data_IF_004512526157
#
_entry.id   IF_004512526157
#
_cell.length_a   1.000
_cell.length_b   1.000
_cell.length_c   1.000
_cell.angle_alpha   90.00
_cell.angle_beta   90.00
_cell.angle_gamma   90.00
#
_symmetry.space_group_name_H-M   'P 1'
#
loop_
_entity.id
_entity.type
_entity.pdbx_description
1 polymer ?
#
# COMPACT_ATOMS: atom_id res chain seq x y z
N UNK A 1 3.10 -16.92 38.24
CA UNK A 1 1.92 -16.05 39.33
C UNK A 1 2.02 -14.54 39.15
N UNK A 2 3.84 -14.43 38.89
CA UNK A 2 3.65 -12.61 38.46
C UNK A 2 2.96 -11.87 37.36
N UNK A 3 2.57 -12.82 36.59
CA UNK A 3 1.97 -12.42 35.08
C UNK A 3 0.70 -12.42 35.33
N UNK A 4 -0.24 -12.57 36.46
CA UNK A 4 -1.44 -12.45 36.61
C UNK A 4 -1.29 -11.19 37.66
N UNK A 5 -0.84 -10.77 37.73
CA UNK A 5 -0.26 -9.69 38.46
C UNK A 5 0.28 -8.47 37.59
N UNK A 6 0.28 -8.47 36.41
CA UNK A 6 0.64 -7.59 35.70
C UNK A 6 -0.28 -6.18 35.36
N UNK A 7 -0.42 -5.27 36.20
CA UNK A 7 -1.00 -4.36 35.88
C UNK A 7 -0.82 -3.49 34.43
N UNK A 8 -1.28 -3.47 33.48
CA UNK A 8 -1.50 -2.42 31.99
C UNK A 8 -0.88 -1.54 32.55
N UNK A 9 0.48 -1.04 32.35
CA UNK A 9 1.11 0.20 32.61
C UNK A 9 -0.33 1.49 32.07
N UNK A 10 -0.65 2.21 32.48
CA UNK A 10 -1.40 3.48 31.79
C UNK A 10 -0.35 4.21 30.90
N UNK A 11 -0.79 3.63 29.61
CA UNK A 11 0.01 4.69 28.84
C UNK A 11 -0.68 6.00 28.61
N UNK A 12 -0.65 7.05 29.20
CA UNK A 12 -0.94 8.22 28.91
C UNK A 12 -1.10 8.66 27.42
N UNK A 13 -2.43 7.64 26.72
CA UNK A 13 -3.17 7.68 25.38
C UNK A 13 -3.13 9.92 25.25
N UNK A 14 -2.69 10.32 24.30
CA UNK A 14 -3.45 11.34 23.99
C UNK A 14 -4.83 10.55 23.03
N UNK A 15 -5.62 11.51 23.60
CA UNK A 15 -6.89 10.89 23.07
C UNK A 15 -6.91 11.46 21.31
N UNK A 16 -6.60 10.46 20.79
CA UNK A 16 -6.91 11.05 19.35
C UNK A 16 -8.11 10.37 19.19
N UNK A 17 -8.95 10.87 18.19
CA UNK A 17 -9.98 10.30 18.03
C UNK A 17 -10.16 9.23 17.40
N UNK A 18 -10.37 8.05 17.79
CA UNK A 18 -10.06 7.05 17.25
C UNK A 18 -11.32 6.48 16.71
N UNK A 19 -11.52 6.17 14.90
CA UNK A 19 -12.93 5.67 14.66
C UNK A 19 -13.58 4.44 15.46
N UNK A 20 -14.89 4.36 15.30
CA UNK A 20 -15.83 4.02 16.17
C UNK A 20 -15.83 2.33 15.83
N UNK A 21 -14.94 1.97 14.52
CA UNK A 21 -15.00 0.62 14.38
C UNK A 21 -13.70 -0.12 14.81
N UNK A 22 -12.73 1.10 14.83
CA UNK A 22 -11.29 0.41 15.67
C UNK A 22 -11.49 0.24 17.08
N UNK A 23 -12.62 1.34 17.87
CA UNK A 23 -12.83 0.88 19.26
C UNK A 23 -13.92 0.31 19.43
N UNK A 24 -14.73 -0.69 18.98
CA UNK A 24 -16.10 -1.29 18.89
C UNK A 24 -15.90 -2.82 18.01
N UNK A 25 -15.08 -2.75 17.05
CA UNK A 25 -14.70 -4.19 16.40
C UNK A 25 -13.41 -4.46 16.40
N UNK A 26 -12.41 -3.94 16.32
CA UNK A 26 -10.42 -3.84 16.12
C UNK A 26 -10.23 -4.35 17.63
N UNK A 27 -10.25 -3.08 18.51
CA UNK A 27 -10.02 -3.96 19.95
C UNK A 27 -10.35 -4.98 20.74
N UNK A 28 -11.22 -5.49 20.59
CA UNK A 28 -12.30 -6.06 21.24
C UNK A 28 -11.44 -7.64 20.45
N UNK A 29 -11.37 -7.52 19.22
CA UNK A 29 -10.86 -9.04 18.65
C UNK A 29 -9.84 -8.49 18.58
N UNK A 30 -8.54 -7.87 19.22
CA UNK A 30 -7.65 -7.95 19.28
C UNK A 30 -7.08 -8.07 20.42
N UNK A 31 -7.68 -8.54 21.43
CA UNK A 31 -7.93 -8.85 22.93
C UNK A 31 -8.69 -10.41 23.24
N UNK A 32 -9.28 -10.56 21.49
CA UNK A 32 -9.43 -12.14 22.08
C UNK A 32 -11.00 -12.23 22.66
N UNK A 33 -11.55 -11.28 22.59
CA UNK A 33 -13.29 -10.98 23.07
C UNK A 33 -14.46 -11.04 21.90
N UNK A 34 -13.66 -10.96 20.26
CA UNK A 34 -14.70 -10.87 19.56
C UNK A 34 -15.92 -11.88 19.52
N UNK A 35 -15.76 -12.85 19.94
CA UNK A 35 -16.85 -13.98 20.25
C UNK A 35 -18.12 -13.02 20.89
N UNK A 36 -18.00 -12.12 22.15
CA UNK A 36 -18.80 -11.21 22.48
C UNK A 36 -19.38 -9.95 21.32
N UNK A 37 -19.02 -9.97 20.25
CA UNK A 37 -19.70 -8.84 19.68
C UNK A 37 -21.02 -9.24 18.72
N UNK A 38 -21.64 -8.44 18.78
CA UNK A 38 -22.97 -8.75 18.72
C UNK A 38 -23.12 -8.64 16.93
N UNK A 39 -23.74 -8.74 16.11
CA UNK A 39 -23.71 -8.89 14.54
C UNK A 39 -24.18 -7.19 14.37
N UNK A 40 -25.01 -6.51 14.96
CA UNK A 40 -25.31 -5.34 14.95
C UNK A 40 -24.16 -4.30 15.31
N UNK A 41 -22.62 -5.03 15.77
CA UNK A 41 -21.61 -4.32 15.44
C UNK A 41 -20.82 -3.86 14.58
N UNK A 42 -21.37 -5.07 12.99
CA UNK A 42 -21.05 -5.04 11.72
C UNK A 42 -21.85 -4.07 10.90
N UNK A 43 -23.21 -3.10 11.70
CA UNK A 43 -24.01 -2.68 10.83
C UNK A 43 -23.12 -1.15 10.12
N UNK A 44 -23.73 -1.21 8.92
CA UNK A 44 -22.90 -0.44 7.64
C UNK A 44 -21.55 -1.26 6.95
N UNK A 45 -21.39 -1.95 7.26
CA UNK A 45 -20.30 -2.93 6.43
C UNK A 45 -20.64 -4.45 6.34
N UNK A 46 -22.34 -4.38 6.23
CA UNK A 46 -23.09 -5.86 6.04
C UNK A 46 -22.31 -6.13 4.00
N UNK A 47 -21.98 -5.54 3.63
CA UNK A 47 -21.04 -5.98 2.19
C UNK A 47 -19.95 -6.44 2.48
N UNK A 48 -18.98 -6.58 3.71
CA UNK A 48 -17.87 -6.61 3.93
C UNK A 48 -17.12 -5.87 3.54
N UNK A 49 -17.40 -4.70 3.46
CA UNK A 49 -15.88 -4.01 3.23
C UNK A 49 -15.99 -3.19 4.41
N UNK A 50 -14.38 -2.69 4.74
CA UNK A 50 -13.62 -2.62 6.15
C UNK A 50 -13.01 -1.15 6.10
N UNK A 51 -13.03 -0.28 6.57
CA UNK A 51 -12.19 0.98 6.88
C UNK A 51 -10.97 0.75 6.70
N UNK A 52 -10.05 1.77 5.42
CA UNK A 52 -9.22 1.76 5.25
C UNK A 52 -8.14 1.64 6.57
N UNK A 53 -6.83 2.32 6.67
CA UNK A 53 -5.94 2.40 7.42
C UNK A 53 -6.00 1.79 9.06
N UNK A 54 -6.68 1.25 9.68
CA UNK A 54 -7.14 0.79 11.14
C UNK A 54 -5.62 -0.18 11.35
N UNK A 55 -5.13 -0.29 10.66
CA UNK A 55 -3.65 -0.54 11.61
C UNK A 55 -2.59 0.11 12.25
N UNK A 56 -3.30 1.86 11.61
CA UNK A 56 -2.08 3.12 12.40
C UNK A 56 -2.65 3.13 13.86
N UNK A 57 -3.85 2.20 14.31
CA UNK A 57 -4.08 2.66 15.80
C UNK A 57 -3.98 1.26 16.86
N UNK A 58 -2.92 0.25 15.92
CA UNK A 58 -2.44 -0.72 16.91
C UNK A 58 -1.66 -0.40 17.76
N UNK A 59 -0.33 0.19 17.70
CA UNK A 59 0.49 0.59 18.33
C UNK A 59 1.42 -0.41 19.45
N UNK A 60 1.50 -1.70 18.51
CA UNK A 60 1.63 -2.45 19.31
C UNK A 60 3.24 -2.62 20.27
N UNK A 61 3.96 -1.68 19.92
CA UNK A 61 5.64 -1.29 20.71
C UNK A 61 6.18 -2.83 20.92
N UNK A 62 6.11 -3.88 20.38
CA UNK A 62 6.57 -4.76 20.03
C UNK A 62 8.30 -5.41 19.78
N UNK A 63 8.86 -4.15 19.34
CA UNK A 63 10.30 -4.00 19.06
C UNK A 63 10.82 -3.92 20.60
N UNK A 64 11.91 -4.53 21.46
CA UNK A 64 13.26 -4.16 22.30
C UNK A 64 14.15 -2.80 22.02
N UNK A 65 14.44 -2.97 20.42
CA UNK A 65 15.44 -1.59 19.82
C UNK A 65 14.51 -1.38 18.65
N UNK A 66 14.56 -0.12 18.24
CA UNK A 66 13.95 0.59 17.16
C UNK A 66 15.16 1.72 16.86
N UNK A 67 14.84 2.32 15.15
CA UNK A 67 16.19 2.48 14.74
C UNK A 67 16.09 4.03 15.18
N UNK A 68 17.34 4.72 15.08
CA UNK A 68 17.28 6.32 15.82
C UNK A 68 18.05 6.50 14.40
N UNK A 69 17.61 7.98 14.36
CA UNK A 69 18.45 8.62 12.98
C UNK A 69 19.19 9.84 13.60
N UNK A 70 20.73 9.77 12.95
CA UNK A 70 21.85 10.18 13.25
C UNK A 70 22.13 11.56 12.17
N UNK A 71 20.87 12.48 11.91
CA UNK A 71 21.16 13.73 11.03
C UNK A 71 22.68 13.60 10.41
N UNK A 72 23.24 14.28 11.20
CA UNK A 72 25.04 14.58 10.63
C UNK A 72 25.95 13.17 9.25
N UNK A 73 25.34 12.08 9.57
CA UNK A 73 25.67 11.00 8.92
C UNK A 73 24.76 10.75 8.00
N UNK A 74 23.70 11.52 8.15
CA UNK A 74 22.87 11.16 6.55
C UNK A 74 22.92 11.89 5.29
N UNK A 75 23.53 10.89 4.14
CA UNK A 75 23.10 11.54 3.11
C UNK A 75 22.13 11.50 2.11
N UNK A 76 20.89 11.67 2.42
CA UNK A 76 19.34 11.58 2.14
C UNK A 76 19.29 10.40 1.02
N UNK A 77 19.34 9.30 0.92
CA UNK A 77 19.42 8.44 -0.19
C UNK A 77 18.35 7.81 0.39
N UNK A 78 17.23 7.47 0.90
CA UNK A 78 16.18 7.07 1.40
C UNK A 78 16.18 5.52 1.13
N UNK A 79 17.17 4.86 1.37
CA UNK A 79 17.29 3.26 1.22
C UNK A 79 16.64 2.78 2.70
N UNK A 80 16.78 3.45 3.82
CA UNK A 80 16.18 2.60 5.21
C UNK A 80 14.45 3.02 5.08
N UNK A 81 14.03 3.79 3.82
CA UNK A 81 12.72 4.14 4.01
C UNK A 81 12.26 3.09 2.89
N UNK A 82 12.92 2.61 1.85
CA UNK A 82 12.70 1.86 0.87
C UNK A 82 12.54 0.59 1.22
N UNK A 83 13.37 -0.02 2.30
CA UNK A 83 13.30 -1.89 2.49
C UNK A 83 12.75 -1.86 4.00
N UNK A 84 12.11 -0.64 4.40
CA UNK A 84 11.28 -0.93 5.93
C UNK A 84 9.98 -1.42 5.58
N UNK A 85 10.08 -2.93 5.94
CA UNK A 85 8.91 -3.53 5.83
C UNK A 85 7.27 -3.03 6.32
N UNK A 86 7.14 -2.51 7.26
CA UNK A 86 6.02 -1.38 7.69
C UNK A 86 6.09 -0.25 7.67
N UNK A 87 6.51 0.75 6.79
CA UNK A 87 6.42 2.01 6.53
C UNK A 87 6.48 2.53 7.58
N UNK A 88 7.58 2.24 8.52
CA UNK A 88 7.71 3.03 9.96
C UNK A 88 8.95 4.00 10.06
N UNK A 89 9.50 4.14 8.93
CA UNK A 89 10.49 4.86 8.45
C UNK A 89 9.95 5.78 7.10
N UNK A 90 10.17 6.92 7.53
CA UNK A 90 9.69 8.38 5.89
C UNK A 90 10.46 9.15 6.22
N UNK A 91 11.21 9.61 4.76
CA UNK A 91 11.35 11.04 4.55
C UNK A 91 10.31 11.75 4.73
N UNK A 92 10.65 13.16 5.18
CA UNK A 92 10.10 13.64 5.39
C UNK A 92 9.97 15.30 4.84
N UNK A 93 10.10 16.13 3.93
CA UNK A 93 10.15 17.32 3.97
C UNK A 93 9.07 18.63 4.40
N UNK A 94 9.90 19.73 4.87
CA UNK A 94 8.91 20.32 5.81
C UNK A 94 9.43 21.69 5.54
N UNK A 95 8.67 22.92 5.49
CA UNK A 95 9.15 24.10 5.17
C UNK A 95 9.92 24.67 6.83
N UNK A 96 10.55 26.04 6.91
CA UNK A 96 11.53 26.36 8.03
C UNK A 96 10.65 26.62 9.09
N UNK A 97 9.14 27.01 8.46
CA UNK A 97 8.04 27.43 9.57
C UNK A 97 7.54 26.34 10.32
N UNK A 98 7.27 25.03 9.73
CA UNK A 98 6.93 24.19 9.92
C UNK A 98 7.86 23.16 10.74
N UNK A 99 9.45 23.60 10.59
CA UNK A 99 10.40 22.90 11.91
C UNK A 99 10.47 24.12 12.73
N UNK A 100 10.09 24.86 12.86
CA UNK A 100 9.83 25.65 14.10
C UNK A 100 8.47 25.55 15.00
N UNK A 101 8.07 24.85 14.02
CA UNK A 101 6.35 24.32 14.96
C UNK A 101 6.98 23.20 15.68
N UNK A 102 7.78 22.17 14.64
CA UNK A 102 7.65 21.51 15.35
C UNK A 102 7.73 20.88 16.79
N UNK A 103 7.54 19.64 17.09
CA UNK A 103 7.48 19.00 18.79
C UNK A 103 8.94 19.11 18.68
N UNK A 104 9.41 19.50 20.59
CA UNK A 104 11.06 18.83 20.80
C UNK A 104 11.56 17.51 20.06
N UNK A 105 12.57 17.28 19.86
CA UNK A 105 12.99 16.22 19.18
C UNK A 105 13.00 16.24 17.71
N UNK A 106 12.57 16.92 17.15
CA UNK A 106 12.45 17.50 15.51
C UNK A 106 13.54 18.00 15.15
N UNK A 107 14.52 16.64 14.32
CA UNK A 107 15.99 17.03 13.60
C UNK A 107 15.68 17.05 12.38
N UNK A 108 16.41 18.10 12.00
CA UNK A 108 16.27 18.13 10.02
C UNK A 108 17.51 18.83 9.50
N UNK A 109 17.85 18.66 8.29
CA UNK A 109 18.64 19.06 7.17
C UNK A 109 18.50 19.83 6.20
N UNK A 110 19.24 20.81 5.41
CA UNK A 110 18.90 21.32 4.16
C UNK A 110 18.46 19.85 2.79
N UNK A 111 17.25 20.26 2.82
CA UNK A 111 17.30 18.68 1.37
C UNK A 111 17.74 19.30 0.19
N UNK A 112 18.85 17.81 0.02
CA UNK A 112 19.44 17.94 -0.84
C UNK A 112 18.17 17.80 -2.61
N UNK A 113 18.45 18.75 -3.03
CA UNK A 113 17.74 18.72 -4.35
C UNK A 113 16.18 19.35 -4.38
N UNK A 114 16.36 19.55 -2.93
CA UNK A 114 14.53 20.46 -2.87
C UNK A 114 14.96 21.47 -2.22
N UNK A 115 15.53 22.80 -2.49
CA UNK A 115 15.74 23.99 -2.09
C UNK A 115 14.71 24.79 -1.56
N UNK A 116 14.81 24.95 -0.15
CA UNK A 116 14.02 26.05 0.59
C UNK A 116 12.92 25.10 1.60
N UNK A 117 13.78 23.71 1.19
CA UNK A 117 12.62 23.32 2.30
C UNK A 117 13.78 22.40 3.11
N UNK A 118 13.67 21.61 3.83
CA UNK A 118 14.44 20.51 5.53
C UNK A 118 13.76 19.48 5.54
N UNK A 119 14.83 18.42 5.19
CA UNK A 119 15.13 16.91 5.36
C UNK A 119 14.66 16.79 6.60
N UNK A 120 13.94 15.54 7.05
CA UNK A 120 14.05 14.78 8.02
C UNK A 120 13.85 13.02 8.17
N UNK A 121 14.43 12.24 8.46
CA UNK A 121 14.34 10.94 8.74
C UNK A 121 13.32 10.64 9.92
N UNK A 122 11.87 10.48 9.56
CA UNK A 122 10.88 9.96 10.86
C UNK A 122 11.04 8.77 11.12
N UNK A 123 10.57 8.16 12.30
CA UNK A 123 10.69 6.59 12.73
C UNK A 123 9.18 6.62 13.30
N UNK A 124 8.02 5.54 13.54
CA UNK A 124 7.36 5.11 14.58
C UNK A 124 7.76 4.48 15.01
N UNK A 125 8.09 4.56 16.93
CA UNK A 125 8.56 3.81 17.36
C UNK A 125 8.00 2.23 17.82
N UNK A 126 6.69 2.47 17.96
CA UNK A 126 5.31 1.80 18.14
C UNK A 126 4.99 0.96 17.19
N UNK A 127 5.25 1.10 16.07
CA UNK A 127 5.15 0.30 14.84
C UNK A 127 6.02 -0.72 14.32
N UNK A 128 7.24 -0.08 14.56
CA UNK A 128 8.67 -0.56 14.32
C UNK A 128 8.56 -1.94 15.07
N UNK A 129 9.16 -2.75 14.10
CA UNK A 129 9.15 -4.31 14.25
C UNK A 129 10.56 -4.42 14.79
N UNK A 130 11.22 -3.89 14.67
CA UNK A 130 12.90 -3.96 15.05
C UNK A 130 13.70 -4.96 14.32
N UNK A 131 13.87 -5.11 12.59
CA UNK A 131 14.40 -6.36 11.85
C UNK A 131 15.83 -4.93 11.41
N UNK A 132 15.91 -4.46 12.15
CA UNK A 132 17.64 -3.79 11.56
C UNK A 132 17.82 -3.99 10.01
N UNK A 133 16.73 -4.16 9.37
CA UNK A 133 17.03 -4.01 7.43
C UNK A 133 17.55 -2.70 7.27
N UNK A 134 17.19 -1.57 7.61
CA UNK A 134 17.09 -0.15 7.38
C UNK A 134 19.08 0.27 7.90
N UNK A 135 19.69 -0.47 8.93
CA UNK A 135 20.88 -0.12 9.82
C UNK A 135 21.68 -0.56 8.51
N UNK A 136 21.42 -2.65 8.50
CA UNK A 136 22.04 -3.16 7.26
C UNK A 136 22.63 -2.43 5.89
N UNK A 137 21.29 -1.74 5.45
CA UNK A 137 20.96 -0.98 3.79
C UNK A 137 21.75 0.52 3.95
N UNK A 138 22.14 1.13 5.18
CA UNK A 138 22.55 2.18 5.08
C UNK A 138 24.06 2.76 5.00
N UNK A 139 24.38 2.98 3.45
CA UNK A 139 25.45 3.19 2.38
C UNK A 139 26.26 4.56 3.19
N UNK A 140 25.95 5.18 4.27
CA UNK A 140 26.19 6.90 4.71
C UNK A 140 28.12 6.13 5.15
N UNK A 141 29.19 6.69 4.19
CA UNK A 141 30.41 6.31 4.33
C UNK A 141 31.15 7.29 6.04
N UNK A 142 30.25 8.05 6.70
CA UNK A 142 30.79 9.03 7.68
C UNK A 142 30.43 8.23 9.18
N UNK A 143 29.74 6.88 8.47
CA UNK A 143 28.97 6.14 9.72
C UNK A 143 27.60 5.56 9.73
N UNK A 144 27.12 4.40 10.31
CA UNK A 144 25.65 4.47 9.99
C UNK A 144 25.03 5.98 10.22
N UNK A 145 23.80 6.16 9.47
CA UNK A 145 23.01 7.35 9.50
C UNK A 145 22.09 6.80 10.75
N UNK A 146 21.60 5.27 10.50
CA UNK A 146 20.76 5.06 11.68
C UNK A 146 21.33 3.62 12.16
N UNK A 147 20.90 3.66 13.73
CA UNK A 147 21.55 2.83 14.51
C UNK A 147 20.19 2.28 15.07
N UNK A 148 20.77 0.91 15.75
CA UNK A 148 19.27 0.77 16.87
C UNK A 148 19.16 1.04 18.30
N UNK A 149 18.14 1.68 18.82
CA UNK A 149 18.97 2.19 20.05
C UNK A 149 17.25 1.31 21.10
N UNK A 150 17.39 1.39 22.65
CA UNK A 150 16.20 1.26 22.96
C UNK A 150 14.94 1.27 22.30
N UNK A 151 13.50 0.98 22.43
CA UNK A 151 12.30 2.00 22.41
C UNK A 151 12.00 2.91 23.76
N UNK A 152 12.71 2.51 24.62
CA UNK A 152 12.18 3.37 25.87
C UNK A 152 12.75 4.68 25.94
N UNK A 153 14.08 4.93 24.89
CA UNK A 153 14.28 6.24 24.43
C UNK A 153 14.08 6.91 23.32
N UNK A 154 12.86 5.88 22.20
CA UNK A 154 12.81 6.47 21.49
C UNK A 154 11.33 6.68 21.32
N UNK A 155 10.41 6.02 22.21
CA UNK A 155 8.99 6.02 22.25
C UNK A 155 8.48 7.57 22.61
N UNK A 156 9.61 8.33 23.04
CA UNK A 156 9.44 9.37 23.82
C UNK A 156 8.89 10.59 22.30
N UNK A 157 9.26 10.51 21.33
CA UNK A 157 9.72 10.93 20.00
C UNK A 157 8.51 10.48 19.11
N UNK A 158 7.20 9.72 19.96
CA UNK A 158 5.90 9.49 18.84
C UNK A 158 5.02 10.59 18.41
N UNK A 159 5.16 11.90 19.10
CA UNK A 159 4.57 12.67 19.02
C UNK A 159 5.42 13.41 18.09
N UNK A 160 6.67 13.36 17.84
CA UNK A 160 7.20 13.90 16.79
C UNK A 160 6.91 13.15 15.03
N UNK A 161 6.62 11.77 15.32
CA UNK A 161 6.03 11.15 14.20
C UNK A 161 4.96 11.44 13.34
N UNK A 162 3.91 11.83 14.63
CA UNK A 162 2.61 12.15 14.74
C UNK A 162 2.15 13.34 13.54
N UNK A 163 3.08 14.39 14.03
CA UNK A 163 3.31 16.10 13.72
C UNK A 163 3.52 15.66 12.16
N UNK A 164 5.06 15.24 11.90
CA UNK A 164 5.50 14.99 10.84
C UNK A 164 4.56 14.30 9.78
N UNK A 165 3.97 13.52 10.15
CA UNK A 165 3.01 12.83 8.90
C UNK A 165 1.97 13.43 8.76
N UNK A 166 1.40 14.25 9.48
CA UNK A 166 0.31 15.34 9.33
C UNK A 166 0.52 16.32 8.90
N UNK A 167 2.08 16.56 8.27
CA UNK A 167 2.38 17.85 7.49
C UNK A 167 1.84 17.65 6.50
N UNK A 168 1.89 18.71 5.34
CA UNK A 168 1.13 18.83 4.15
C UNK A 168 2.20 18.68 3.26
N UNK A 169 1.81 17.15 2.27
CA UNK A 169 2.45 16.59 1.48
C UNK A 169 3.31 17.60 0.63
N UNK A 170 4.40 17.61 0.77
CA UNK A 170 5.29 18.53 -1.01
C UNK A 170 5.44 17.86 -1.94
N UNK A 171 5.45 18.67 -3.13
CA UNK A 171 5.92 18.36 -4.42
C UNK A 171 7.20 17.20 -4.35
N UNK A 172 7.03 16.36 -4.78
CA UNK A 172 8.14 15.29 -4.99
C UNK A 172 9.38 16.12 -5.71
N UNK A 173 10.52 16.42 -5.04
CA UNK A 173 11.81 16.74 -5.34
C UNK A 173 12.67 15.63 -6.77
N UNK A 174 12.00 14.92 -6.93
CA UNK A 174 12.91 13.49 -7.12
C UNK A 174 12.00 12.92 -8.65
N UNK A 175 12.39 12.18 -9.43
CA UNK A 175 11.80 11.70 -10.43
C UNK A 175 10.99 9.96 -9.03
N UNK A 176 10.09 9.49 -9.05
CA UNK A 176 9.23 8.56 -8.28
C UNK A 176 9.61 7.38 -8.73
N UNK A 177 10.79 7.18 -9.88
CA UNK A 177 10.73 5.62 -10.51
C UNK A 177 12.09 5.06 -10.04
N UNK A 178 12.63 6.58 -8.93
CA UNK A 178 13.61 5.76 -8.41
C UNK A 178 13.86 5.54 -7.26
N UNK A 179 14.87 4.70 -6.63
CA UNK A 179 15.10 4.40 -4.90
C UNK A 179 14.62 5.75 -4.02
N UNK A 180 15.05 6.44 -4.05
CA UNK A 180 15.35 7.96 -3.20
C UNK A 180 13.99 8.74 -3.66
N UNK A 181 13.06 8.83 -5.12
CA UNK A 181 12.18 9.51 -5.44
C UNK A 181 10.87 8.67 -4.75
N UNK A 182 10.71 7.35 -5.17
CA UNK A 182 9.68 6.58 -4.56
C UNK A 182 9.88 6.73 -2.90
N UNK A 183 10.34 6.78 -2.32
CA UNK A 183 10.35 7.31 -1.10
C UNK A 183 9.66 8.92 -0.71
N UNK A 184 9.69 9.31 -1.18
CA UNK A 184 8.83 10.80 -1.10
C UNK A 184 7.21 10.43 -1.51
N UNK A 185 6.80 9.35 -2.32
CA UNK A 185 5.62 9.27 -2.26
C UNK A 185 4.76 9.12 -1.14
N UNK A 186 3.79 9.18 -0.89
CA UNK A 186 3.03 8.62 1.15
C UNK A 186 2.86 7.23 0.85
N UNK A 187 3.02 6.52 1.46
CA UNK A 187 3.06 4.92 1.31
C UNK A 187 1.51 4.91 1.52
N UNK A 188 0.63 4.28 1.00
CA UNK A 188 -0.72 3.74 1.12
C UNK A 188 -0.66 2.29 1.28
N UNK A 189 0.18 1.78 1.63
CA UNK A 189 0.42 0.44 3.22
C UNK A 189 1.12 0.49 3.64
N UNK A 190 0.67 0.80 5.26
CA UNK A 190 1.80 0.58 6.40
C UNK A 190 1.31 -0.35 7.61
N UNK A 191 2.44 -0.49 8.45
CA UNK A 191 2.03 -1.20 9.61
C UNK A 191 1.23 -2.35 10.00
N UNK A 192 1.47 -3.00 8.50
CA UNK A 192 0.85 -4.60 8.44
C UNK A 192 1.63 -5.49 9.54
N UNK A 193 0.34 -6.37 9.74
CA UNK A 193 0.37 -7.80 10.69
C UNK A 193 1.62 -8.53 10.33
N UNK A 194 2.44 -8.34 9.12
CA UNK A 194 3.50 -8.93 8.65
C UNK A 194 4.86 -8.88 9.64
N UNK A 195 5.67 -10.42 9.50
CA UNK A 195 7.04 -10.47 10.21
C UNK A 195 7.69 -9.54 10.16
N UNK A 196 8.91 -9.28 11.21
CA UNK A 196 10.25 -8.36 11.03
C UNK A 196 10.92 -8.84 10.00
N UNK A 197 10.90 -7.94 9.26
CA UNK A 197 11.67 -8.48 8.26
C UNK A 197 11.25 -9.01 7.29
N UNK A 198 10.22 -8.92 7.11
CA UNK A 198 9.14 -9.84 5.66
C UNK A 198 9.96 -9.21 4.58
N UNK A 199 9.81 -10.21 3.64
CA UNK A 199 10.92 -9.31 1.93
C UNK A 199 9.50 -9.10 1.02
N UNK A 200 8.09 -9.12 1.47
CA UNK A 200 7.14 -9.46 0.46
C UNK A 200 6.50 -7.55 0.73
N UNK A 201 6.62 -7.37 1.49
CA UNK A 201 5.64 -6.23 2.23
C UNK A 201 6.69 -4.66 1.51
N UNK A 202 7.84 -4.91 1.94
CA UNK A 202 8.68 -3.46 0.75
C UNK A 202 8.08 -3.39 -0.30
N UNK A 203 7.74 -4.28 -1.29
CA UNK A 203 7.35 -4.44 -2.86
C UNK A 203 6.16 -3.74 -2.92
N UNK A 204 5.03 -4.24 -1.99
CA UNK A 204 3.95 -4.34 -2.03
C UNK A 204 3.59 -2.65 -1.47
N UNK A 205 4.46 -2.16 -0.46
CA UNK A 205 4.36 -1.03 -0.34
C UNK A 205 4.76 -0.09 -1.37
N UNK A 206 6.27 -0.47 -1.83
CA UNK A 206 6.49 0.66 -2.73
C UNK A 206 5.49 0.65 -3.99
N UNK A 207 4.79 -0.13 -4.40
CA UNK A 207 3.35 -0.05 -5.61
C UNK A 207 2.77 0.62 -5.39
N UNK A 208 2.32 0.71 -3.76
CA UNK A 208 0.83 1.43 -3.16
C UNK A 208 1.86 2.77 -3.56
N UNK A 209 2.96 3.38 -3.07
CA UNK A 209 3.54 4.27 -3.23
C UNK A 209 3.38 5.31 -4.80
N UNK A 210 3.51 3.71 -5.85
CA UNK A 210 3.61 4.69 -7.11
C UNK A 210 2.56 4.10 -7.71
N UNK A 211 1.24 3.78 -7.53
CA UNK A 211 0.04 3.78 -8.18
C UNK A 211 -1.07 3.07 -7.14
N UNK A 212 -0.97 3.71 -5.85
CA UNK A 212 -2.03 3.41 -4.79
C UNK A 212 -3.09 4.26 -4.59
N UNK A 213 -3.45 5.27 -5.02
CA UNK A 213 -4.21 6.33 -5.03
C UNK A 213 -5.87 5.59 -6.22
N UNK A 214 -4.99 4.99 -7.19
CA UNK A 214 -5.89 4.49 -8.13
C UNK A 214 -6.06 2.73 -8.45
N UNK A 215 -5.61 1.78 -7.21
CA UNK A 215 -5.26 0.56 -7.15
C UNK A 215 -6.16 0.12 -7.39
N UNK A 216 -6.68 -1.71 -7.45
CA UNK A 216 -7.87 -2.34 -7.24
C UNK A 216 -6.54 -3.50 -7.41
N UNK A 217 -6.98 -4.50 -6.18
CA UNK A 217 -6.10 -5.37 -5.43
C UNK A 217 -6.92 -6.58 -5.35
N UNK A 218 -6.90 -7.78 -6.11
CA UNK A 218 -7.22 -8.88 -6.04
C UNK A 218 -6.07 -9.95 -5.50
N UNK A 219 -5.93 -10.31 -4.29
CA UNK A 219 -5.69 -10.86 -3.81
C UNK A 219 -5.58 -12.60 -3.21
N UNK A 220 -4.69 -13.34 -3.83
CA UNK A 220 -4.82 -14.95 -3.17
C UNK A 220 -4.89 -15.21 -1.69
N UNK A 221 -5.04 -15.74 -1.48
CA UNK A 221 -4.93 -16.13 0.12
C UNK A 221 -3.79 -16.83 0.41
N UNK A 222 -3.25 -16.32 1.26
CA UNK A 222 -1.54 -17.17 2.11
C UNK A 222 -1.21 -15.42 2.80
N UNK A 223 0.15 -15.19 3.01
CA UNK A 223 0.79 -14.60 3.65
C UNK A 223 0.26 -13.04 3.40
N UNK A 224 0.31 -12.64 1.84
CA UNK A 224 -0.38 -11.44 1.56
C UNK A 224 -1.99 -10.83 1.88
N UNK A 225 -2.43 -11.89 2.00
CA UNK A 225 -3.70 -11.87 2.48
C UNK A 225 -3.59 -12.08 3.94
N UNK A 226 -2.93 -12.50 5.06
CA UNK A 226 -3.39 -12.18 6.20
C UNK A 226 -2.68 -10.96 6.65
N UNK A 227 -1.34 -10.64 6.31
CA UNK A 227 -0.75 -9.63 6.47
C UNK A 227 -1.41 -8.15 5.47
N UNK A 228 -2.42 -8.50 4.53
CA UNK A 228 -3.14 -7.71 3.98
C UNK A 228 -4.52 -6.78 4.27
N UNK A 229 -5.52 -7.80 5.31
CA UNK A 229 -6.72 -7.63 6.13
C UNK A 229 -7.14 -8.55 6.51
N UNK A 230 -6.65 -9.48 6.21
CA UNK A 230 -7.09 -11.11 7.25
C UNK A 230 -6.71 -11.13 8.61
N UNK A 231 -6.29 -9.90 9.68
CA UNK A 231 -6.06 -10.06 10.64
C UNK A 231 -7.60 -8.49 10.79
N UNK A 232 -7.51 -7.92 11.80
CA UNK A 232 -8.52 -7.27 12.08
C UNK A 232 -8.16 -6.19 11.39
N UNK A 233 -7.57 -5.45 11.60
CA UNK A 233 -6.78 -4.25 10.96
C UNK A 233 -6.05 -4.26 9.55
N UNK A 234 -6.87 -3.06 8.81
CA UNK A 234 -6.32 -2.68 7.74
C UNK A 234 -5.07 -2.30 7.18
N UNK A 235 -3.75 -2.45 6.56
CA UNK A 235 -2.61 -1.76 6.56
C UNK A 235 -3.05 -1.18 5.05
N UNK A 236 -3.66 -1.07 4.21
CA UNK A 236 -3.74 -0.18 3.18
C UNK A 236 -4.93 1.17 3.96
N UNK A 237 -4.34 2.13 3.15
CA UNK A 237 -4.46 3.46 3.83
C UNK A 237 -4.95 4.71 2.55
N UNK A 238 -5.26 5.57 3.18
CA UNK A 238 -5.65 6.55 1.94
C UNK A 238 -4.51 7.56 2.31
N UNK A 239 -4.12 8.68 0.52
CA UNK A 239 -3.98 9.40 1.22
C UNK A 239 -4.28 10.99 1.99
N UNK A 240 -4.06 12.13 1.85
CA UNK A 240 -4.53 13.17 2.75
C UNK A 240 -5.87 13.29 1.69
N UNK A 241 -6.01 13.43 0.24
CA UNK A 241 -7.14 13.42 -0.43
C UNK A 241 -7.66 12.19 -0.31
N UNK A 242 -7.93 11.34 0.17
CA UNK A 242 -9.33 10.31 0.55
C UNK A 242 -9.11 9.21 -0.02
N UNK A 243 -7.93 9.41 -1.27
CA UNK A 243 -7.51 8.12 -2.06
C UNK A 243 -6.49 6.95 -1.64
N UNK A 244 -6.93 5.95 -2.10
CA UNK A 244 -6.06 4.57 -1.61
C UNK A 244 -6.36 3.35 -2.62
N UNK A 245 -5.81 2.35 -2.43
CA UNK A 245 -6.37 1.05 -2.75
C UNK A 245 -7.10 0.48 -2.49
N UNK A 246 -8.41 -0.09 -2.92
CA UNK A 246 -9.41 -0.84 -3.28
C UNK A 246 -8.47 -2.37 -3.14
N UNK A 247 -8.69 -3.48 -1.89
CA UNK A 247 -8.29 -3.98 -1.58
C UNK A 247 -9.10 -5.21 -1.76
N UNK A 248 -9.46 -7.17 -2.50
CA UNK A 248 -9.72 -7.44 -2.21
C UNK A 248 -9.18 -8.90 -1.68
N UNK A 249 -9.72 -10.05 -0.74
CA UNK A 249 -8.51 -11.54 -0.86
C UNK A 249 -10.24 -11.82 -1.86
N UNK A 250 -9.71 -13.56 -2.81
CA UNK A 250 -9.74 -14.10 -3.10
C UNK A 250 -9.74 -15.96 -2.72
N UNK A 251 -10.47 -16.81 -3.02
CA UNK A 251 -9.63 -17.96 -2.70
C UNK A 251 -8.07 -18.22 -3.12
N UNK A 252 -7.27 -19.14 -2.81
CA UNK A 252 -6.08 -19.38 -3.62
C UNK A 252 -6.11 -19.85 -4.57
N UNK A 253 -7.14 -20.44 -5.20
CA UNK A 253 -6.96 -21.16 -6.28
C UNK A 253 -7.80 -20.66 -7.79
N UNK A 254 -8.42 -19.35 -7.35
CA UNK A 254 -9.05 -18.84 -8.10
C UNK A 254 -9.03 -17.31 -8.20
N UNK A 255 -7.73 -16.60 -7.53
CA UNK A 255 -7.44 -15.29 -7.50
C UNK A 255 -7.61 -14.64 -8.97
N UNK A 256 -6.47 -15.39 -9.79
CA UNK A 256 -6.48 -14.62 -10.93
C UNK A 256 -7.17 -14.64 -12.34
N UNK A 257 -8.65 -15.51 -11.87
CA UNK A 257 -9.83 -15.22 -12.22
C UNK A 257 -10.74 -14.18 -11.86
N UNK A 258 -10.83 -14.17 -10.50
CA UNK A 258 -11.29 -13.10 -9.88
C UNK A 258 -10.44 -11.70 -10.31
N UNK A 259 -9.12 -11.39 -10.18
CA UNK A 259 -9.12 -10.53 -10.15
C UNK A 259 -9.04 -9.91 -12.08
N UNK A 260 -9.22 -10.93 -12.66
CA UNK A 260 -9.32 -10.83 -14.23
C UNK A 260 -10.96 -9.92 -13.96
N UNK A 261 -11.83 -11.24 -13.53
CA UNK A 261 -13.34 -10.09 -13.58
C UNK A 261 -13.61 -8.67 -13.19
N UNK A 262 -12.95 -8.37 -12.16
CA UNK A 262 -12.78 -7.13 -11.10
C UNK A 262 -12.30 -6.23 -12.39
N UNK A 263 -11.11 -6.63 -13.43
CA UNK A 263 -10.52 -6.07 -14.66
C UNK A 263 -11.87 -5.59 -15.63
N UNK A 264 -12.50 -6.85 -16.46
CA UNK A 264 -13.33 -6.70 -17.23
C UNK A 264 -14.68 -6.16 -16.34
N UNK A 265 -15.32 -6.08 -15.82
CA UNK A 265 -16.34 -5.08 -14.83
C UNK A 265 -16.17 -3.88 -14.87
N UNK A 266 -14.78 -3.56 -14.29
CA UNK A 266 -14.36 -1.80 -14.72
C UNK A 266 -14.51 -1.74 -15.88
N UNK A 267 -13.39 -1.97 -16.75
CA UNK A 267 -13.42 -1.33 -18.26
C UNK A 267 -14.81 -1.38 -18.60
N UNK A 268 -15.88 -2.38 -18.59
CA UNK A 268 -16.99 -2.27 -19.07
C UNK A 268 -18.17 -1.04 -18.34
N UNK A 269 -17.61 -0.81 -17.50
CA UNK A 269 -18.28 0.61 -16.77
C UNK A 269 -17.76 1.76 -17.51
N UNK A 270 -16.49 1.92 -17.44
CA UNK A 270 -15.75 2.98 -18.53
C UNK A 270 -15.94 3.35 -19.88
N UNK A 271 -16.03 1.66 -20.75
CA UNK A 271 -16.39 1.89 -22.03
C UNK A 271 -17.85 2.54 -22.17
N UNK A 272 -18.49 1.72 -21.19
CA UNK A 272 -20.43 2.46 -21.29
C UNK A 272 -20.15 4.10 -21.06
N UNK A 273 -19.51 4.46 -20.15
CA UNK A 273 -18.79 5.93 -19.76
C UNK A 273 -18.35 6.56 -21.03
N UNK A 274 -17.44 6.62 -21.81
CA UNK A 274 -17.04 7.01 -22.81
C UNK A 274 -17.86 7.00 -24.35
N UNK A 275 -19.24 6.06 -24.23
CA UNK A 275 -19.80 6.75 -25.31
C UNK A 275 -20.73 8.00 -24.77
N UNK A 276 -20.89 7.72 -23.44
CA UNK A 276 -22.08 9.25 -23.14
C UNK A 276 -21.15 10.60 -22.46
N UNK A 277 -19.38 10.13 -22.67
CA UNK A 277 -18.91 11.38 -22.54
C UNK A 277 -18.69 12.03 -24.12
N UNK A 278 -18.16 10.75 -25.06
CA UNK A 278 -18.36 11.30 -26.45
C UNK A 278 -19.97 11.85 -27.07
N UNK A 279 -20.60 11.78 -26.68
CA UNK A 279 -21.94 11.88 -26.91
C UNK A 279 -21.88 13.13 -26.74
N UNK A 280 -21.95 13.55 -25.49
CA UNK A 280 -21.75 15.17 -24.42
C UNK A 280 -20.97 16.32 -25.10
N UNK A 281 -19.97 15.41 -25.61
CA UNK A 281 -18.65 16.53 -26.19
C UNK A 281 -19.14 17.31 -27.34
N UNK A 282 -19.92 16.39 -28.32
CA UNK A 282 -20.14 16.93 -29.66
C UNK A 282 -21.04 17.91 -29.11
N UNK A 283 -22.01 18.27 -28.33
CA UNK A 283 -22.80 19.61 -28.04
C UNK A 283 -22.34 20.55 -27.05
N UNK A 284 -21.33 19.78 -26.41
CA UNK A 284 -20.77 20.95 -25.19
C UNK A 284 -19.58 22.15 -26.15
N UNK A 285 -19.75 23.14 -25.14
CA UNK A 285 -18.90 24.38 -25.64
C UNK A 285 -18.25 24.97 -24.75
N UNK A 286 -16.71 25.35 -24.73
CA UNK A 286 -16.29 25.92 -23.54
C UNK A 286 -15.40 25.44 -23.05
N UNK A 287 -15.13 25.42 -21.55
CA UNK A 287 -14.20 24.70 -20.79
C UNK A 287 -14.95 23.00 -20.89
N UNK A 288 -15.89 22.97 -20.46
CA UNK A 288 -17.00 21.67 -20.67
C UNK A 288 -16.43 21.01 -21.80
N UNK A 289 -15.90 21.66 -22.83
CA UNK A 289 -16.07 20.60 -24.27
C UNK A 289 -14.49 20.38 -24.04
N UNK A 290 -13.41 21.10 -24.18
CA UNK A 290 -12.37 20.63 -23.37
C UNK A 290 -11.79 19.44 -23.00
N UNK A 291 -12.73 20.27 -21.30
CA UNK A 291 -12.46 18.98 -19.95
C UNK A 291 -12.49 17.26 -20.62
N UNK A 292 -14.48 17.74 -21.26
CA UNK A 292 -14.38 15.99 -22.06
C UNK A 292 -13.61 15.39 -22.92
N UNK A 293 -13.60 16.75 -23.72
CA UNK A 293 -12.12 15.95 -25.01
C UNK A 293 -10.93 15.32 -24.45
N UNK A 294 -9.98 16.53 -23.58
CA UNK A 294 -9.28 15.71 -22.96
C UNK A 294 -9.30 14.29 -22.38
N UNK A 295 -10.45 14.00 -21.84
CA UNK A 295 -10.86 13.22 -21.18
C UNK A 295 -10.69 11.56 -22.16
N UNK A 296 -11.28 12.29 -23.61
CA UNK A 296 -11.30 11.22 -24.17
C UNK A 296 -10.41 10.35 -24.84
N UNK A 297 -9.69 11.57 -25.69
CA UNK A 297 -7.87 11.54 -25.61
C UNK A 297 -7.31 10.72 -24.61
N UNK A 298 -7.13 10.94 -23.67
CA UNK A 298 -5.88 10.30 -22.62
C UNK A 298 -6.94 8.82 -22.02
N UNK A 299 -8.10 8.65 -22.69
CA UNK A 299 -8.97 7.64 -21.77
C UNK A 299 -7.97 6.25 -21.62
N UNK A 300 -7.22 5.53 -22.10
CA UNK A 300 -6.20 4.81 -22.18
C UNK A 300 -5.11 5.29 -21.10
N UNK A 301 -5.07 6.29 -20.98
CA UNK A 301 -3.68 6.98 -19.59
C UNK A 301 -4.13 7.19 -18.22
N UNK A 302 -3.37 6.49 -17.48
CA UNK A 302 -3.91 6.21 -15.88
C UNK A 302 -3.02 7.33 -15.63
N UNK A 303 -1.71 7.64 -15.69
CA UNK A 303 -1.21 9.08 -15.31
C UNK A 303 -2.25 9.90 -15.47
N UNK A 304 -2.19 11.51 -14.61
CA UNK A 304 -2.92 12.50 -14.71
C UNK A 304 -4.77 11.48 -14.70
N UNK A 305 -4.91 10.52 -14.70
CA UNK A 305 -6.65 10.45 -15.09
C UNK A 305 -7.36 11.06 -14.19
N UNK A 306 -6.77 11.12 -12.67
CA UNK A 306 -7.06 11.71 -11.49
C UNK A 306 -7.79 13.04 -11.44
N UNK A 307 -7.07 13.66 -12.43
CA UNK A 307 -7.06 15.10 -12.63
C UNK A 307 -7.82 15.23 -13.68
N UNK A 308 -7.69 14.63 -14.36
CA UNK A 308 -8.56 14.84 -15.57
C UNK A 308 -9.98 14.21 -14.98
N UNK A 309 -10.39 13.34 -14.50
CA UNK A 309 -11.27 13.37 -13.82
C UNK A 309 -11.90 14.41 -12.96
N UNK A 310 -11.19 15.00 -12.56
CA UNK A 310 -11.87 16.37 -11.17
C UNK A 310 -12.04 17.98 -12.40
N UNK A 311 -11.53 17.90 -13.52
CA UNK A 311 -11.54 19.01 -14.65
C UNK A 311 -12.62 18.65 -14.97
N UNK A 312 -13.11 17.49 -15.37
CA UNK A 312 -14.38 17.48 -16.14
C UNK A 312 -15.74 17.48 -15.16
N UNK A 313 -15.61 16.85 -13.92
CA UNK A 313 -16.79 17.68 -12.73
C UNK A 313 -16.99 18.42 -12.51
N UNK A 314 -15.70 19.37 -11.94
CA UNK A 314 -15.70 20.74 -12.27
C UNK A 314 -16.36 21.75 -13.21
N UNK A 315 -15.61 21.63 -14.62
CA UNK A 315 -16.84 21.67 -15.59
C UNK A 315 -18.11 21.78 -15.90
N UNK A 316 -18.43 20.56 -15.38
CA UNK A 316 -20.06 20.21 -15.42
C UNK A 316 -21.01 20.66 -14.05
N UNK A 317 -20.02 20.86 -13.44
CA UNK A 317 -20.47 21.76 -12.15
C UNK A 317 -20.75 23.19 -12.16
N UNK A 318 -19.77 24.04 -13.09
CA UNK A 318 -19.58 24.88 -13.16
C UNK A 318 -20.96 25.55 -14.67
N UNK A 319 -21.34 24.31 -15.61
CA UNK A 319 -22.25 24.77 -16.48
C UNK A 319 -23.36 23.67 -16.29
N UNK A 320 -23.93 23.29 -14.75
CA UNK A 320 -24.56 22.67 -14.46
C UNK A 320 -24.66 21.43 -15.42
N UNK A 321 -25.64 20.20 -14.96
CA UNK A 321 -25.92 18.61 -15.30
C UNK A 321 -27.20 19.11 -15.53
N UNK A 322 -26.95 19.69 -16.91
CA UNK A 322 -28.78 20.47 -18.03
C UNK A 322 -29.01 19.09 -18.99
N UNK A 323 -28.21 18.17 -19.25
CA UNK A 323 -28.59 16.94 -19.69
C UNK A 323 -28.78 16.00 -19.11
N UNK A 324 -29.29 14.59 -19.71
CA UNK A 324 -29.38 13.38 -18.86
C UNK A 324 -27.80 12.84 -18.88
N UNK A 325 -27.13 12.78 -20.18
CA UNK A 325 -25.81 12.29 -20.39
C UNK A 325 -25.02 12.84 -19.00
N UNK A 326 -24.75 14.19 -18.94
CA UNK A 326 -23.73 15.09 -17.88
C UNK A 326 -24.51 14.39 -16.35
N UNK A 327 -25.64 13.98 -16.36
CA UNK A 327 -25.95 13.47 -14.85
C UNK A 327 -25.43 12.18 -14.78
N UNK A 328 -25.61 11.40 -15.66
CA UNK A 328 -24.97 10.16 -15.65
C UNK A 328 -23.37 10.53 -15.33
N UNK A 329 -22.77 11.31 -16.44
CA UNK A 329 -21.57 11.01 -15.98
C UNK A 329 -21.30 11.11 -14.54
N UNK A 330 -21.82 12.43 -13.72
CA UNK A 330 -21.78 13.24 -12.15
C UNK A 330 -22.12 11.72 -11.34
N UNK A 331 -23.21 10.58 -11.88
CA UNK A 331 -23.60 9.66 -11.14
C UNK A 331 -22.41 8.87 -10.89
N UNK A 332 -21.80 8.58 -12.36
CA UNK A 332 -20.63 7.34 -12.86
C UNK A 332 -19.29 7.88 -12.54
N UNK A 333 -19.11 9.01 -11.86
CA UNK A 333 -17.94 9.62 -11.57
C UNK A 333 -16.76 8.59 -11.29
N UNK A 334 -16.84 7.91 -10.66
CA UNK A 334 -15.82 6.66 -9.78
C UNK A 334 -15.20 5.75 -11.34
N UNK A 335 -16.11 5.50 -12.03
CA UNK A 335 -15.73 5.13 -13.79
C UNK A 335 -14.68 6.58 -14.42
N UNK A 336 -14.61 7.45 -14.07
CA UNK A 336 -13.92 8.53 -14.73
C UNK A 336 -12.31 8.54 -14.58
N UNK A 337 -11.77 8.20 -13.44
CA UNK A 337 -10.22 7.47 -13.25
C UNK A 337 -10.44 5.74 -13.67
N UNK A 338 -9.06 5.93 -14.51
CA UNK A 338 -8.33 4.78 -15.16
C UNK A 338 -7.77 4.17 -13.60
N UNK A 339 -8.68 3.15 -13.70
CA UNK A 339 -7.80 1.93 -12.31
C UNK A 339 -6.66 1.52 -13.23
N UNK A 340 -5.94 1.08 -12.30
CA UNK A 340 -4.38 0.44 -12.27
C UNK A 340 -4.86 -1.19 -11.51
N UNK A 341 -5.30 -2.23 -11.90
CA UNK A 341 -5.29 -3.73 -11.80
C UNK A 341 -4.55 -4.23 -11.69
N UNK A 342 -4.39 -5.05 -10.09
CA UNK A 342 -3.05 -5.59 -9.85
C UNK A 342 -3.72 -7.19 -9.62
N UNK A 343 -2.85 -7.94 -9.38
CA UNK A 343 -3.44 -9.39 -9.04
C UNK A 343 -2.09 -9.86 -8.07
N UNK A 344 -2.44 -10.41 -6.58
CA UNK A 344 -0.97 -10.31 -5.70
C UNK A 344 -1.36 -11.65 -5.50
N UNK A 345 -0.11 -12.60 -4.95
CA UNK A 345 -0.26 -13.53 -4.39
C UNK A 345 1.12 -14.65 -4.29
N UNK A 346 1.03 -15.42 -3.74
CA UNK A 346 2.33 -16.27 -3.01
C UNK A 346 3.04 -17.29 -4.27
N UNK A 347 3.63 -17.84 -4.15
CA UNK A 347 4.18 -18.84 -5.65
C UNK A 347 3.54 -20.02 -5.03
N UNK A 348 2.99 -20.17 -4.21
CA UNK A 348 1.68 -21.67 -3.96
C UNK A 348 0.60 -21.37 -4.92
N UNK A 349 0.04 -19.85 -4.95
CA UNK A 349 -0.84 -19.70 -6.30
C UNK A 349 -0.61 -19.35 -7.56
N UNK A 350 0.76 -18.99 -7.50
CA UNK A 350 1.17 -18.85 -9.27
C UNK A 350 1.85 -19.68 -9.94
N UNK A 351 2.58 -20.27 -8.95
CA UNK A 351 3.09 -21.42 -9.86
C UNK A 351 2.60 -22.87 -9.42
N UNK A 352 1.87 -23.23 -8.75
CA UNK A 352 0.88 -24.48 -8.44
C UNK A 352 -0.76 -24.30 -8.74
N UNK A 353 -1.40 -24.13 -7.84
CA UNK A 353 -3.17 -24.18 -7.96
C UNK A 353 -3.71 -23.38 -8.49
N UNK A 354 -3.41 -22.24 -8.72
CA UNK A 354 -3.59 -20.75 -9.36
C UNK A 354 -2.77 -20.85 -10.98
N UNK A 355 -2.25 -21.69 -11.20
CA UNK A 355 -1.30 -21.67 -12.40
C UNK A 355 -2.22 -21.33 -13.84
N UNK A 356 -3.18 -22.45 -13.56
CA UNK A 356 -4.22 -22.32 -15.69
C UNK A 356 -4.56 -20.83 -15.21
N UNK A 357 -5.60 -20.19 -13.82
CA UNK A 357 -5.95 -19.51 -14.15
C UNK A 357 -5.10 -18.38 -14.83
N UNK A 358 -4.23 -18.16 -13.77
CA UNK A 358 -2.92 -16.91 -14.00
C UNK A 358 -2.71 -17.11 -15.73
N UNK A 359 -2.46 -18.16 -16.01
CA UNK A 359 -1.73 -18.50 -17.86
C UNK A 359 -2.81 -17.96 -18.27
N UNK A 360 -3.99 -18.21 -18.35
CA UNK A 360 -5.13 -18.01 -19.19
C UNK A 360 -5.11 -15.71 -19.04
N UNK A 361 -4.85 -15.53 -17.42
CA UNK A 361 -4.97 -13.51 -17.71
C UNK A 361 -3.72 -13.08 -18.68
N UNK A 362 -2.74 -13.89 -18.50
CA UNK A 362 -1.33 -13.61 -18.93
C UNK A 362 -1.61 -13.42 -20.50
N UNK A 363 -2.52 -14.65 -21.19
CA UNK A 363 -2.61 -14.82 -22.47
C UNK A 363 -3.93 -13.81 -23.56
N UNK A 364 -4.42 -13.37 -22.37
CA UNK A 364 -5.68 -12.29 -22.95
C UNK A 364 -5.18 -11.24 -23.15
N UNK A 365 -4.37 -10.81 -22.53
CA UNK A 365 -3.77 -8.96 -23.22
C UNK A 365 -4.23 -7.89 -22.77
N UNK A 366 -4.52 -8.29 -21.74
CA UNK A 366 -5.52 -7.20 -21.17
C UNK A 366 -4.36 -6.48 -20.21
N UNK A 367 -4.62 -5.00 -19.76
CA UNK A 367 -4.15 -4.37 -19.02
C UNK A 367 -4.29 -4.52 -17.46
N UNK A 368 -3.54 -5.46 -17.55
CA UNK A 368 -3.20 -6.12 -15.47
C UNK A 368 -2.39 -6.66 -15.74
N UNK A 369 -1.90 -6.03 -13.89
CA UNK A 369 -0.69 -6.83 -13.57
C UNK A 369 -0.66 -7.49 -12.61
N UNK A 370 0.55 -8.17 -12.37
CA UNK A 370 0.60 -9.04 -11.97
C UNK A 370 1.66 -9.04 -11.03
N UNK A 371 1.88 -9.12 -9.40
CA UNK A 371 2.75 -9.44 -8.32
C UNK A 371 2.87 -10.48 -7.92
N UNK A 372 3.90 -11.54 -8.01
CA UNK A 372 4.11 -12.69 -7.58
C UNK A 372 5.49 -12.72 -6.56
N UNK A 373 4.65 -12.90 -4.87
CA UNK A 373 5.66 -12.88 -4.04
C UNK A 373 6.46 -14.22 -3.81
N UNK A 374 7.43 -14.25 -4.53
CA UNK A 374 8.33 -15.51 -4.40
C UNK A 374 8.97 -15.97 -3.21
N UNK A 375 8.56 -16.90 -2.51
CA UNK A 375 9.34 -16.97 -1.25
C UNK A 375 9.91 -18.37 -1.31
N UNK A 376 9.56 -18.93 -2.34
CA UNK A 376 10.28 -20.16 -3.04
C UNK A 376 9.28 -21.36 -1.70
N UNK A 377 8.67 -20.87 -1.01
CA UNK A 377 7.85 -22.72 -0.58
C UNK A 377 6.31 -21.88 0.31
N UNK A 378 5.47 -22.73 0.47
CA UNK A 378 4.11 -22.34 0.67
C UNK A 378 4.29 -21.64 2.39
N UNK A 379 4.68 -20.07 2.17
CA UNK A 379 5.33 -19.82 3.55
C UNK A 379 4.27 -19.37 4.73
N UNK A 380 2.80 -19.30 4.13
CA UNK A 380 2.22 -19.06 5.40
C UNK A 380 1.68 -20.31 6.10
N UNK A 381 1.30 -21.40 5.40
CA UNK A 381 1.02 -22.92 5.43
C UNK A 381 1.90 -23.48 6.67
N UNK A 382 3.34 -23.18 6.32
CA UNK A 382 4.43 -24.10 7.13
C UNK A 382 5.29 -24.28 6.47
N UNK A 383 5.49 -23.72 5.13
CA UNK A 383 7.15 -23.75 4.40
C UNK A 383 7.11 -25.47 3.20
N UNK A 384 5.68 -25.61 2.68
CA UNK A 384 5.64 -26.95 2.17
C UNK A 384 6.86 -26.12 0.75
N UNK A 385 7.49 -26.98 0.43
CA UNK A 385 7.62 -27.06 -1.27
C UNK A 385 6.38 -26.96 -2.23
N UNK A 386 6.64 -26.11 -2.94
CA UNK A 386 6.00 -25.53 -4.29
C UNK A 386 6.92 -25.69 -5.72
N UNK A 387 6.52 -25.47 -6.90
CA UNK A 387 7.51 -25.47 -7.84
C UNK A 387 7.93 -24.33 -8.00
N UNK A 388 7.93 -23.52 -7.12
CA UNK A 388 9.19 -22.01 -7.32
C UNK A 388 10.04 -22.58 -6.38
N UNK A 389 10.03 -23.60 -5.36
CA UNK A 389 11.00 -24.30 -4.59
C UNK A 389 12.45 -24.89 -5.34
N UNK A 390 14.04 -24.46 -5.07
CA UNK A 390 14.79 -24.80 -5.97
C UNK A 390 15.28 -26.12 -5.68
N UNK A 391 15.96 -26.51 -6.40
CA UNK A 391 16.65 -28.01 -6.60
C UNK A 391 17.50 -28.18 -5.15
N UNK A 392 17.43 -29.35 -4.50
CA UNK A 392 18.23 -29.54 -3.49
C UNK A 392 18.10 -28.83 -2.04
N UNK A 393 17.10 -27.66 -2.34
CA UNK A 393 16.05 -27.21 -0.88
C UNK A 393 15.06 -27.97 0.03
N UNK A 394 15.68 -27.94 1.43
CA UNK A 394 14.67 -28.98 2.35
C UNK A 394 13.60 -27.98 2.65
N UNK A 395 12.32 -28.31 2.42
CA UNK A 395 11.08 -27.85 3.37
C UNK A 395 10.06 -29.12 3.29
N UNK A 396 9.12 -28.68 4.28
CA UNK A 396 8.01 -29.33 4.36
C UNK A 396 7.12 -30.88 2.93
N UNK A 397 7.65 -31.38 2.99
CA UNK A 397 7.10 -32.57 1.67
C UNK A 397 8.45 -32.67 1.12
N UNK A 398 9.76 -32.11 1.10
CA UNK A 398 10.95 -32.42 0.48
C UNK A 398 12.17 -32.45 1.32
N UNK A 399 12.10 -33.16 2.63
CA UNK A 399 12.81 -33.71 3.58
C UNK A 399 14.06 -34.47 2.84
N UNK A 400 14.21 -34.43 2.23
CA UNK A 400 15.33 -35.32 1.23
C UNK A 400 16.13 -34.10 0.19
N UNK A 401 16.10 -32.94 0.20
CA UNK A 401 15.94 -32.13 -0.71
C UNK A 401 14.82 -32.23 -2.13
N UNK A 402 14.48 -31.33 -2.58
CA UNK A 402 13.21 -31.48 -3.76
C UNK A 402 14.50 -31.72 -5.10
N UNK A 403 13.93 -32.66 -5.46
CA UNK A 403 14.84 -33.46 -6.57
C UNK A 403 14.36 -32.45 -8.15
N UNK A 404 13.32 -32.01 -8.37
CA UNK A 404 13.07 -31.27 -9.36
C UNK A 404 13.21 -30.06 -9.44
N UNK A 405 13.44 -29.18 -10.66
CA UNK A 405 13.97 -27.54 -10.70
C UNK A 405 12.88 -27.08 -10.59
N UNK A 406 13.20 -25.94 -10.02
CA UNK A 406 12.43 -24.48 -10.10
C UNK A 406 11.74 -24.52 -11.23
N UNK A 407 10.04 -24.30 -11.31
CA UNK A 407 9.77 -23.81 -12.83
C UNK A 407 10.05 -22.27 -13.23
N UNK A 408 10.17 -22.30 -14.37
CA UNK A 408 10.57 -21.06 -14.65
C UNK A 408 9.37 -19.94 -14.79
N UNK A 409 8.72 -19.31 -13.99
CA UNK A 409 7.01 -18.89 -14.40
C UNK A 409 7.43 -17.59 -15.47
N UNK A 410 8.71 -16.78 -14.84
CA UNK A 410 8.86 -15.66 -16.01
C UNK A 410 9.07 -16.34 -18.04
N UNK A 411 9.94 -16.68 -18.02
CA UNK A 411 9.92 -17.52 -19.25
C UNK A 411 9.04 -18.34 -19.89
N UNK A 412 7.97 -18.83 -18.88
CA UNK A 412 6.55 -19.13 -20.05
C UNK A 412 6.03 -17.78 -20.12
N UNK A 413 5.69 -16.85 -19.14
CA UNK A 413 5.05 -15.32 -19.19
C UNK A 413 5.81 -14.81 -20.74
N UNK A 414 6.96 -14.45 -20.48
CA UNK A 414 7.53 -13.74 -22.01
C UNK A 414 7.59 -15.01 -23.05
N UNK A 415 7.07 -15.66 -23.37
CA UNK A 415 6.55 -17.22 -24.29
C UNK A 415 5.71 -16.57 -24.93
N UNK A 416 4.73 -15.57 -24.26
CA UNK A 416 3.59 -14.75 -24.91
C UNK A 416 3.60 -13.25 -25.56
N UNK A 417 5.35 -13.40 -26.02
CA UNK A 417 5.46 -12.15 -26.66
C UNK A 417 4.92 -10.90 -26.79
N UNK A 418 4.33 -10.65 -25.90
CA UNK A 418 3.48 -9.59 -25.44
C UNK A 418 3.47 -8.97 -23.66
N UNK A 419 3.88 -9.71 -23.19
CA UNK A 419 3.72 -9.70 -21.57
C UNK A 419 5.27 -9.01 -21.03
N UNK A 420 5.29 -8.02 -20.66
CA UNK A 420 5.94 -7.47 -19.57
C UNK A 420 6.57 -8.42 -18.39
N UNK A 421 7.89 -8.55 -18.11
CA UNK A 421 8.39 -9.46 -17.52
C UNK A 421 9.20 -8.72 -16.95
N UNK A 422 9.48 -8.32 -14.90
CA UNK A 422 10.22 -7.53 -14.48
C UNK A 422 11.06 -8.23 -13.25
#
# INVERSE_FOLDING_TARGET
EAWKTAVDAETETVEKDIPCYVKNVCEPVNRQAGYGLPVSAFVGHEDGTLPAGTAAYEKRGAALFVPHWIPENCIQCNQCSFVCPHATIRPILATEEEVKAAPEGFKSLPALGAKGLEFSIQVSPLDCLGCGNCVNVCPSPKGKAIVMTSIDQEKVLAPVWDYAVALPTKPNPMKKDTVKGSQFEVPLMEFSGACAGCGETPYAKVITQLFGDRMMIANATGCSSIWGASMPASPYTTNQQGHGPAWANSLFEDNAEFGYGMYLGTEKLREQLLEVVASEAETATGELKEALTDWLEHFKQGEGSRDRAARVLAAIEANGATTEGLKEIVESKQHLVKRSQWIFGGDGWAYDIGFGGLDHVLASGEDINVLVFDTEVYSNTGGQSSKATHTAAVAQFAADGKKTKKKDLGMIAMSYGYVYVA
#
